data_IF_049540548951
#
_entry.id   IF_049540548951
#
_cell.length_a   1.000
_cell.length_b   1.000
_cell.length_c   1.000
_cell.angle_alpha   90.00
_cell.angle_beta   90.00
_cell.angle_gamma   90.00
#
_symmetry.space_group_name_H-M   'P 1'
#
loop_
_entity.id
_entity.type
_entity.pdbx_description
1 polymer ?
#
# COMPACT_ATOMS: atom_id res chain seq x y z
N UNK A 1 0.90 -18.83 3.92
CA UNK A 1 0.75 -18.67 2.86
C UNK A 1 0.92 -16.96 2.58
N UNK A 2 1.98 -16.29 2.27
CA UNK A 2 1.89 -14.46 1.94
C UNK A 2 1.54 -14.21 0.49
N UNK A 3 0.92 -13.32 -0.04
CA UNK A 3 0.93 -13.19 -1.11
C UNK A 3 1.87 -12.18 -1.72
N UNK A 4 2.96 -11.75 -0.90
CA UNK A 4 3.83 -11.08 -1.34
C UNK A 4 4.97 -12.25 -1.66
N UNK A 5 4.95 -13.57 -1.44
CA UNK A 5 6.06 -14.86 -2.13
C UNK A 5 5.78 -14.66 -3.16
N UNK A 6 4.33 -14.96 -4.19
CA UNK A 6 4.38 -14.41 -5.61
C UNK A 6 5.11 -13.56 -6.54
N UNK A 7 4.74 -12.52 -5.74
CA UNK A 7 5.75 -11.35 -5.95
C UNK A 7 7.57 -11.51 -6.21
N UNK A 8 8.04 -11.83 -4.83
CA UNK A 8 9.03 -12.33 -4.61
C UNK A 8 9.51 -13.21 -5.98
N UNK A 9 8.68 -14.38 -5.97
CA UNK A 9 9.33 -15.69 -7.16
C UNK A 9 9.47 -14.73 -8.53
N UNK A 10 8.23 -14.14 -8.96
CA UNK A 10 7.94 -13.05 -9.89
C UNK A 10 9.13 -12.17 -10.63
N UNK A 11 9.62 -11.63 -9.57
CA UNK A 11 11.08 -10.80 -9.45
C UNK A 11 12.13 -11.81 -9.48
N UNK A 12 12.39 -12.63 -9.04
CA UNK A 12 13.25 -13.92 -9.03
C UNK A 12 13.47 -14.38 -10.49
N UNK A 13 12.32 -14.32 -11.03
CA UNK A 13 12.01 -15.46 -12.29
C UNK A 13 12.54 -14.66 -13.24
N UNK A 14 11.25 -13.19 -13.28
CA UNK A 14 11.17 -12.64 -14.70
C UNK A 14 11.44 -11.14 -13.95
N UNK A 15 12.77 -10.60 -13.57
CA UNK A 15 12.27 -8.97 -12.86
C UNK A 15 12.68 -7.99 -14.03
N UNK A 16 12.44 -8.10 -15.13
CA UNK A 16 12.83 -6.66 -15.94
C UNK A 16 11.14 -7.05 -16.62
N UNK A 17 10.43 -7.94 -16.35
CA UNK A 17 9.09 -8.15 -17.38
C UNK A 17 8.25 -6.96 -16.54
N UNK A 18 7.56 -6.01 -17.15
CA UNK A 18 6.52 -5.25 -16.42
C UNK A 18 5.31 -6.01 -15.85
N UNK A 19 5.58 -5.23 -14.10
CA UNK A 19 4.10 -5.87 -13.49
C UNK A 19 3.38 -4.99 -13.37
N UNK A 20 3.14 -3.65 -13.22
CA UNK A 20 2.36 -2.49 -13.17
C UNK A 20 2.24 -1.46 -14.03
N UNK A 21 1.56 -1.48 -14.51
CA UNK A 21 1.45 -0.19 -15.98
C UNK A 21 0.26 0.51 -15.25
N UNK A 22 0.20 2.17 -15.17
CA UNK A 22 -0.60 3.19 -14.39
C UNK A 22 -0.22 4.21 -15.54
N UNK A 23 -1.17 4.63 -16.61
CA UNK A 23 -0.98 5.79 -17.62
C UNK A 23 0.86 5.86 -18.07
N UNK A 24 1.25 6.75 -18.03
CA UNK A 24 3.25 6.58 -18.00
C UNK A 24 3.68 5.77 -17.15
N UNK A 25 3.08 5.54 -16.01
CA UNK A 25 4.06 4.61 -14.76
C UNK A 25 3.94 3.16 -15.16
N UNK A 26 5.39 2.89 -15.42
CA UNK A 26 5.85 1.37 -15.51
C UNK A 26 6.72 0.71 -14.47
N UNK A 27 6.44 -0.19 -13.94
CA UNK A 27 7.35 -0.71 -12.87
C UNK A 27 7.27 -2.11 -13.06
N UNK A 28 8.80 -2.63 -13.25
CA UNK A 28 9.09 -4.44 -13.41
C UNK A 28 9.01 -5.16 -12.26
N UNK A 29 8.87 -6.23 -12.10
CA UNK A 29 8.41 -7.31 -11.01
C UNK A 29 9.64 -6.65 -10.02
N UNK A 30 11.23 -6.69 -10.47
CA UNK A 30 12.06 -6.17 -10.08
C UNK A 30 11.77 -4.86 -9.00
N UNK A 31 11.42 -3.88 -9.71
CA UNK A 31 11.59 -2.59 -9.55
C UNK A 31 10.25 -2.16 -8.26
N UNK A 32 8.74 -3.06 -8.46
CA UNK A 32 7.98 -3.58 -7.50
C UNK A 32 8.43 -4.29 -6.27
N UNK A 33 9.40 -4.81 -6.34
CA UNK A 33 9.58 -5.64 -4.94
C UNK A 33 10.62 -4.79 -4.42
N UNK A 34 11.33 -4.17 -5.22
CA UNK A 34 12.25 -3.36 -3.81
C UNK A 34 11.49 -2.00 -3.50
N UNK A 35 10.13 -1.29 -4.19
CA UNK A 35 9.65 -0.36 -3.77
C UNK A 35 8.67 -0.94 -2.52
N UNK A 36 8.09 -2.15 -2.24
CA UNK A 36 7.83 -3.06 -1.14
C UNK A 36 8.32 -2.83 -0.23
N UNK A 37 9.79 -3.88 -0.88
CA UNK A 37 10.76 -3.81 0.96
C UNK A 37 11.23 -2.54 0.92
N UNK A 38 11.51 -1.88 0.77
CA UNK A 38 11.82 -0.03 1.22
C UNK A 38 10.37 0.44 2.02
N UNK A 39 8.87 -0.19 1.52
CA UNK A 39 7.88 0.54 2.21
C UNK A 39 7.90 -0.69 3.70
N UNK A 40 7.92 -1.30 3.23
CA UNK A 40 7.96 -2.59 4.39
C UNK A 40 8.27 -2.60 5.76
N UNK A 41 10.17 -1.71 5.37
CA UNK A 41 10.88 -1.34 6.17
C UNK A 41 10.52 -0.24 7.46
N UNK A 42 9.68 0.51 6.64
CA UNK A 42 8.78 1.91 6.86
C UNK A 42 8.12 1.17 8.08
N UNK A 43 7.20 0.17 7.69
CA UNK A 43 6.25 0.11 8.71
C UNK A 43 6.60 -1.27 10.02
N UNK A 44 7.87 -0.80 10.43
CA UNK A 44 8.53 -1.81 11.74
C UNK A 44 7.13 -2.01 12.80
N UNK A 45 6.92 -0.64 12.93
CA UNK A 45 5.72 -0.64 14.51
C UNK A 45 4.29 -0.45 14.01
N UNK A 46 4.04 -0.35 12.38
CA UNK A 46 3.06 -0.58 12.24
C UNK A 46 1.79 -1.74 12.27
N UNK A 47 0.64 -1.78 12.92
CA UNK A 47 -0.22 -2.75 13.16
C UNK A 47 -1.29 -2.40 12.09
N UNK A 48 -1.66 -1.55 11.19
CA UNK A 48 -2.56 -1.67 10.17
C UNK A 48 -1.94 -0.17 8.91
N UNK A 49 -1.81 -0.64 7.80
CA UNK A 49 -1.32 0.37 7.25
C UNK A 49 -3.05 0.52 5.94
N UNK A 50 -3.33 2.09 6.06
CA UNK A 50 -4.64 2.35 5.77
C UNK A 50 -4.28 3.20 4.59
N UNK A 51 -4.70 2.88 3.56
CA UNK A 51 -4.49 3.39 1.82
C UNK A 51 -5.64 4.94 1.51
N UNK A 52 -5.44 6.10 1.45
CA UNK A 52 -6.58 6.89 1.20
C UNK A 52 -6.03 7.93 0.06
N UNK A 53 -5.96 6.95 -1.49
CA UNK A 53 -5.55 8.00 -2.47
C UNK A 53 -6.29 7.40 -3.56
N UNK A 54 -6.00 8.14 -4.69
CA UNK A 54 -6.43 7.57 -5.93
C UNK A 54 -5.85 6.21 -6.11
N UNK A 55 -6.75 5.00 -6.84
CA UNK A 55 -5.42 3.48 -7.21
C UNK A 55 -5.04 4.12 -8.29
N UNK A 56 -3.67 4.12 -8.09
CA UNK A 56 -2.52 4.24 -8.81
C UNK A 56 -1.60 2.72 -8.47
N UNK A 57 0.00 2.97 -9.16
CA UNK A 57 1.05 2.28 -9.38
C UNK A 57 1.33 2.22 -7.59
N UNK A 58 0.91 3.15 -6.62
CA UNK A 58 1.70 3.15 -5.22
C UNK A 58 0.39 1.85 -4.61
N UNK A 59 -0.74 1.87 -5.17
CA UNK A 59 -2.09 0.44 -4.41
C UNK A 59 -1.06 -0.87 -4.11
N UNK A 60 -0.66 -0.79 -5.49
CA UNK A 60 0.09 -2.37 -5.35
C UNK A 60 1.22 -2.84 -4.36
N UNK A 61 1.93 -1.41 -4.27
CA UNK A 61 2.97 -1.51 -3.48
C UNK A 61 2.73 -1.63 -2.18
N UNK A 62 1.67 -0.82 -1.76
CA UNK A 62 1.00 -0.82 -0.35
C UNK A 62 0.56 -2.11 0.03
N UNK A 63 0.02 -2.68 -0.80
CA UNK A 63 -0.76 -3.72 -0.71
C UNK A 63 0.18 -5.12 -0.30
N UNK A 64 1.52 -5.17 -1.31
CA UNK A 64 2.48 -5.99 -0.95
C UNK A 64 3.16 -5.96 0.17
N UNK A 65 3.56 -4.47 0.76
CA UNK A 65 3.89 -4.21 1.75
C UNK A 65 3.55 -4.82 2.92
N UNK A 66 2.49 -4.17 3.11
CA UNK A 66 1.53 -5.17 4.02
C UNK A 66 1.42 -6.18 4.22
N UNK A 67 1.22 -7.00 3.33
CA UNK A 67 1.45 -7.87 3.11
C UNK A 67 2.53 -8.94 3.62
N UNK A 68 3.57 -8.21 3.01
CA UNK A 68 4.96 -8.41 3.35
C UNK A 68 5.27 -8.59 5.31
N UNK A 69 4.83 -7.35 5.70
CA UNK A 69 4.87 -7.21 7.07
C UNK A 69 3.74 -7.87 8.10
N UNK A 70 2.57 -8.88 7.32
CA UNK A 70 1.67 -9.66 7.94
C UNK A 70 0.72 -8.82 8.70
N UNK A 71 0.35 -7.37 7.84
CA UNK A 71 -0.60 -6.65 7.98
C UNK A 71 -1.45 -5.97 7.66
N UNK A 72 -2.76 -6.01 7.76
CA UNK A 72 -4.06 -5.22 7.57
C UNK A 72 -3.71 -4.05 6.64
N UNK A 73 -3.90 -4.65 5.13
CA UNK A 73 -4.47 -3.63 4.01
C UNK A 73 -5.90 -2.72 4.22
N UNK A 74 -6.15 -1.54 4.55
CA UNK A 74 -7.22 -0.92 4.24
C UNK A 74 -7.35 0.00 3.48
N UNK A 75 -7.83 0.18 2.04
CA UNK A 75 -8.04 0.87 1.15
C UNK A 75 -9.40 1.27 1.43
N UNK A 76 -9.08 3.10 1.68
CA UNK A 76 -10.63 3.81 1.79
C UNK A 76 -10.81 4.68 0.29
N UNK A 77 -12.22 4.42 -0.16
CA UNK A 77 -12.32 5.26 -1.20
C UNK A 77 -12.57 6.67 -1.05
N UNK A 78 -11.31 7.15 -1.76
CA UNK A 78 -10.75 8.26 -1.80
C UNK A 78 -11.83 9.44 -2.18
N UNK A 79 -13.28 9.00 -2.57
CA UNK A 79 -14.38 9.85 -3.25
C UNK A 79 -15.76 10.03 -2.45
N UNK A 80 -15.05 9.67 -1.07
CA UNK A 80 -15.74 9.67 0.19
C UNK A 80 -16.38 11.48 0.73
N UNK A 81 -17.30 11.61 1.22
CA UNK A 81 -17.33 12.81 1.83
C UNK A 81 -16.19 13.14 3.07
N UNK A 82 -15.79 14.14 3.45
CA UNK A 82 -14.55 14.03 4.29
C UNK A 82 -15.03 13.76 6.31
N UNK A 83 -15.95 13.83 6.12
CA UNK A 83 -16.82 13.28 7.45
C UNK A 83 -16.78 11.89 7.58
N UNK A 84 -17.07 11.19 6.18
CA UNK A 84 -17.45 9.98 6.22
C UNK A 84 -15.64 9.17 6.26
N UNK A 85 -14.91 9.73 5.48
CA UNK A 85 -12.90 9.53 5.34
C UNK A 85 -12.81 9.44 7.08
N UNK A 86 -13.21 10.38 7.49
CA UNK A 86 -13.04 10.78 8.77
C UNK A 86 -13.26 9.59 10.26
N UNK A 87 -14.45 9.34 9.52
CA UNK A 87 -14.94 8.73 11.03
C UNK A 87 -14.78 7.17 10.45
N UNK A 88 -13.77 6.74 9.10
CA UNK A 88 -13.81 5.45 8.79
C UNK A 88 -11.96 5.58 9.22
N UNK A 89 -11.15 6.20 9.31
CA UNK A 89 -9.58 6.45 9.67
C UNK A 89 -10.02 5.99 11.43
N UNK A 90 -11.29 6.92 12.27
CA UNK A 90 -11.05 6.82 13.55
C UNK A 90 -11.20 5.13 13.92
N UNK A 91 -12.35 4.51 12.74
CA UNK A 91 -12.29 2.89 13.21
C UNK A 91 -11.28 1.74 12.99
N UNK A 92 -10.67 2.28 12.35
CA UNK A 92 -8.95 1.69 11.83
C UNK A 92 -7.61 2.43 12.47
N UNK A 93 -8.07 3.73 13.44
CA UNK A 93 -6.56 4.11 13.99
C UNK A 93 -6.41 2.66 15.43
N UNK A 94 -4.98 2.39 15.88
CA UNK A 94 -3.91 3.37 15.34
C UNK A 94 -3.55 2.41 14.03
N UNK A 95 -3.28 3.33 12.92
CA UNK A 95 -2.88 2.72 11.68
C UNK A 95 -1.79 3.80 10.82
N UNK A 96 -1.15 3.24 10.34
CA UNK A 96 -0.02 4.27 9.06
C UNK A 96 -1.07 4.99 8.08
N UNK A 97 -0.62 5.88 7.56
CA UNK A 97 -1.82 6.52 6.50
C UNK A 97 -0.57 6.47 5.11
N UNK A 98 -1.31 6.15 4.08
CA UNK A 98 -0.04 6.75 2.74
C UNK A 98 -2.03 7.45 2.28
N UNK A 99 -1.50 8.61 1.88
CA UNK A 99 -2.06 9.62 1.22
C UNK A 99 -2.01 10.30 0.13
N UNK A 100 -2.10 11.34 -0.44
CA UNK A 100 -1.91 12.72 -1.23
C UNK A 100 -2.42 13.56 -0.80
N UNK A 101 -3.54 13.84 0.03
CA UNK A 101 -4.19 14.67 0.41
C UNK A 101 -5.40 13.57 1.84
N UNK A 102 -5.45 13.62 2.99
CA UNK A 102 -6.16 13.43 4.27
C UNK A 102 -6.61 14.28 5.44
N UNK A 103 -7.50 14.46 5.97
CA UNK A 103 -8.33 15.29 6.91
C UNK A 103 -7.23 14.41 8.39
N UNK A 104 -6.79 15.74 9.47
CA UNK A 104 -6.31 14.92 10.17
C UNK A 104 -7.44 14.25 11.28
N UNK A 105 -7.06 13.10 11.69
CA UNK A 105 -7.60 12.15 12.46
C UNK A 105 -6.70 11.54 14.04
N UNK A 106 -6.85 11.58 14.86
CA UNK A 106 -5.68 11.30 16.21
C UNK A 106 -5.69 9.71 15.95
N UNK A 107 -4.90 9.46 16.12
CA UNK A 107 -4.00 7.76 16.03
C UNK A 107 -4.02 7.48 14.58
N UNK A 108 -3.79 8.34 13.49
CA UNK A 108 -3.80 8.24 11.91
C UNK A 108 -2.19 9.31 11.63
#
# INVERSE_FOLDING_TARGET
MNIHLILQMAADSMPDREAVVCGSQRLTYQALNDAVNALADKLEDTKKLAYLAETGAAAPVAMFAAALRGIPYVPINYRLAEDQIKALLKRVSPASLISDDAPEVEGI
#
